data_IF_982579159401
#
_entry.id   IF_982579159401
#
_cell.length_a   1.000
_cell.length_b   1.000
_cell.length_c   1.000
_cell.angle_alpha   90.00
_cell.angle_beta   90.00
_cell.angle_gamma   90.00
#
_symmetry.space_group_name_H-M   'P 1'
#
loop_
_entity.id
_entity.type
_entity.pdbx_description
1 polymer ?
#
# COMPACT_ATOMS: atom_id res chain seq x y z
N UNK A 1 -4.57 -6.06 1.07
CA UNK A 1 -3.76 -4.64 1.00
C UNK A 1 -3.30 -4.95 -0.64
N UNK A 2 -3.02 -3.66 -1.15
CA UNK A 2 -2.65 -3.60 -2.82
C UNK A 2 -1.23 -3.92 -2.28
N UNK A 3 -0.28 -4.31 -3.25
CA UNK A 3 1.32 -4.42 -3.52
C UNK A 3 2.16 -3.46 -2.59
N UNK A 4 3.09 -3.92 -1.85
CA UNK A 4 3.74 -2.83 -1.12
C UNK A 4 5.15 -1.90 -2.36
N UNK A 5 4.93 -2.66 -3.38
CA UNK A 5 5.46 -1.76 -4.69
C UNK A 5 4.56 -0.75 -5.14
N UNK A 6 3.08 -0.77 -4.84
CA UNK A 6 2.21 -0.14 -5.45
C UNK A 6 1.68 1.15 -4.38
N UNK A 7 2.36 0.64 -3.08
CA UNK A 7 1.98 1.43 -2.11
C UNK A 7 3.14 3.04 -1.92
N UNK A 8 4.21 1.96 -2.16
CA UNK A 8 5.68 3.08 -2.21
C UNK A 8 5.81 3.51 -3.74
N UNK A 9 5.24 3.16 -4.80
CA UNK A 9 5.04 4.15 -6.27
C UNK A 9 3.86 5.56 -5.96
N UNK A 10 2.58 5.23 -4.86
CA UNK A 10 1.72 6.50 -4.88
C UNK A 10 2.08 7.39 -3.68
N UNK A 11 2.96 6.97 -2.83
CA UNK A 11 3.72 7.41 -1.43
C UNK A 11 4.81 8.46 -2.58
N UNK A 12 6.07 7.62 -3.15
CA UNK A 12 7.00 8.05 -4.11
C UNK A 12 6.35 9.89 -4.82
N UNK A 13 5.22 9.63 -5.75
CA UNK A 13 4.55 10.28 -6.27
C UNK A 13 4.02 11.53 -6.10
N UNK A 14 3.18 10.82 -4.77
CA UNK A 14 2.81 12.45 -4.13
C UNK A 14 4.33 13.70 -3.54
N UNK A 15 5.01 12.64 -2.72
CA UNK A 15 5.94 13.12 -1.89
C UNK A 15 6.53 13.92 -3.31
N UNK A 16 6.97 13.81 -4.71
CA UNK A 16 7.23 15.01 -5.32
C UNK A 16 7.02 15.77 -5.30
N UNK A 17 5.16 16.25 -5.73
CA UNK A 17 4.98 17.40 -5.20
C UNK A 17 5.12 17.53 -3.61
N UNK A 18 4.67 17.42 -2.72
CA UNK A 18 4.70 17.50 -1.33
C UNK A 18 6.36 17.76 -0.53
N UNK A 19 7.30 17.33 -1.14
CA UNK A 19 8.63 17.96 -0.98
C UNK A 19 9.34 17.49 0.38
N UNK A 20 8.70 16.24 0.77
CA UNK A 20 9.32 15.97 2.39
C UNK A 20 10.10 15.17 2.01
N UNK A 21 10.48 14.48 3.68
CA UNK A 21 11.37 13.44 3.65
C UNK A 21 10.95 12.05 3.38
N UNK A 22 11.36 11.62 2.13
CA UNK A 22 11.01 10.69 1.23
C UNK A 22 11.10 9.47 1.74
N UNK A 23 12.48 8.82 2.72
CA UNK A 23 12.93 7.59 2.83
C UNK A 23 11.76 7.68 4.25
N UNK A 24 11.35 8.39 5.54
CA UNK A 24 10.12 8.47 6.38
C UNK A 24 8.65 8.25 5.86
N UNK A 25 8.48 8.79 4.27
CA UNK A 25 7.35 8.80 3.70
C UNK A 25 7.15 7.38 3.73
N UNK A 26 8.02 6.78 2.67
CA UNK A 26 8.24 5.54 1.92
C UNK A 26 8.44 4.05 3.00
N UNK A 27 9.19 4.39 3.82
CA UNK A 27 9.30 3.75 5.36
C UNK A 27 6.85 3.32 6.04
N UNK A 28 6.88 4.56 6.67
CA UNK A 28 5.59 4.53 6.84
C UNK A 28 4.63 4.09 5.93
N UNK A 29 4.89 4.26 4.57
CA UNK A 29 3.79 3.68 3.49
C UNK A 29 3.98 1.80 4.11
N UNK A 30 4.55 1.55 4.12
CA UNK A 30 5.08 -0.09 4.17
C UNK A 30 4.85 -0.61 5.49
N UNK A 31 5.04 0.59 6.31
CA UNK A 31 4.71 -0.17 7.68
C UNK A 31 3.66 -1.21 8.57
N UNK A 32 2.61 -0.78 7.68
CA UNK A 32 2.12 -1.09 8.72
C UNK A 32 1.53 -3.14 8.44
N UNK A 33 2.11 -3.43 7.60
CA UNK A 33 2.10 -4.58 6.65
C UNK A 33 3.20 -5.41 8.10
N UNK A 34 3.63 -5.28 8.65
CA UNK A 34 4.78 -5.81 9.41
C UNK A 34 3.79 -6.78 10.44
N UNK A 35 2.60 -6.21 10.72
CA UNK A 35 1.63 -7.60 11.78
C UNK A 35 1.51 -8.95 10.59
N UNK A 36 1.41 -8.80 9.28
CA UNK A 36 1.56 -10.09 9.14
C UNK A 36 3.15 -10.75 8.93
N UNK A 37 4.01 -10.12 9.26
CA UNK A 37 5.45 -10.84 9.32
C UNK A 37 5.29 -11.42 11.16
N UNK A 38 4.75 -10.36 12.16
CA UNK A 38 4.90 -10.71 13.10
C UNK A 38 4.00 -11.84 13.50
N UNK A 39 3.13 -12.25 12.54
CA UNK A 39 2.05 -13.57 12.74
C UNK A 39 0.57 -12.80 13.41
N UNK A 40 0.62 -10.93 13.44
CA UNK A 40 0.07 -10.86 14.22
C UNK A 40 -1.50 -10.28 13.27
N UNK A 41 -2.55 -10.25 13.81
CA UNK A 41 -3.77 -9.60 13.24
C UNK A 41 -3.04 -8.28 12.57
N UNK A 42 -4.15 -7.70 11.33
CA UNK A 42 -4.19 -6.56 10.60
C UNK A 42 -4.89 -5.37 11.08
N UNK A 43 -5.77 -5.83 12.04
CA UNK A 43 -7.23 -5.70 12.32
C UNK A 43 -6.35 -4.02 13.77
N UNK A 44 -5.27 -3.90 14.30
CA UNK A 44 -4.88 -2.41 15.13
C UNK A 44 -4.23 -1.61 13.64
N UNK A 45 -3.18 -2.63 13.35
CA UNK A 45 -2.28 -1.53 12.33
C UNK A 45 -3.08 -1.07 11.05
N UNK A 46 -4.21 -2.01 10.87
CA UNK A 46 -5.14 -1.24 9.67
C UNK A 46 -6.20 -0.35 10.08
N UNK A 47 -6.40 -0.41 11.21
CA UNK A 47 -7.43 0.55 11.88
C UNK A 47 -8.93 0.20 11.59
N UNK A 48 -9.26 -1.14 11.49
CA UNK A 48 -10.65 -1.58 10.86
C UNK A 48 -11.04 -2.16 12.04
N UNK A 49 -12.99 -2.09 11.61
CA UNK A 49 -13.75 -1.67 12.33
C UNK A 49 -14.15 -3.07 12.68
N UNK A 50 -13.76 -4.42 12.67
CA UNK A 50 -13.58 -5.65 12.59
C UNK A 50 -12.87 -6.38 12.61
N UNK A 51 -12.17 -7.54 12.34
CA UNK A 51 -11.12 -8.35 12.19
C UNK A 51 -11.03 -8.81 10.99
N UNK A 52 -12.89 -9.05 10.48
CA UNK A 52 -12.92 -9.91 9.43
C UNK A 52 -12.81 -8.48 7.91
N UNK A 53 -12.80 -7.12 8.94
CA UNK A 53 -13.18 -6.33 7.23
C UNK A 53 -11.49 -5.95 6.54
N UNK A 54 -11.57 -5.64 5.39
CA UNK A 54 -10.64 -5.61 4.59
C UNK A 54 -10.43 -3.96 4.41
N UNK A 55 -11.52 -2.63 4.47
CA UNK A 55 -11.03 -1.65 4.46
C UNK A 55 -10.71 -0.62 5.52
N UNK A 56 -9.77 -0.17 5.33
CA UNK A 56 -9.53 0.67 6.56
C UNK A 56 -10.48 1.54 7.23
N UNK A 57 -10.20 1.85 8.55
CA UNK A 57 -11.57 3.08 8.69
C UNK A 57 -10.62 4.48 9.04
N UNK A 58 -10.61 5.42 8.07
CA UNK A 58 -10.05 6.43 7.90
C UNK A 58 -10.07 7.08 9.34
N UNK A 59 -11.36 7.65 9.91
CA UNK A 59 -11.72 7.91 11.19
C UNK A 59 -10.99 8.08 12.35
N UNK A 60 -10.64 7.09 12.48
CA UNK A 60 -9.87 6.08 13.66
C UNK A 60 -8.81 6.25 13.58
N UNK A 61 -8.07 6.46 12.46
CA UNK A 61 -6.63 6.99 12.38
C UNK A 61 -6.37 7.91 12.49
N UNK A 62 -7.28 8.91 11.96
CA UNK A 62 -7.67 10.68 11.97
C UNK A 62 -7.63 10.98 13.57
N UNK A 63 -8.33 10.19 14.02
CA UNK A 63 -8.81 10.98 15.84
C UNK A 63 -7.90 10.53 16.40
N UNK A 64 -6.54 9.63 16.32
CA UNK A 64 -5.52 9.52 16.79
C UNK A 64 -4.21 10.13 16.40
N UNK A 65 -3.88 10.33 15.14
CA UNK A 65 -3.17 11.14 14.39
C UNK A 65 -3.15 12.28 13.35
N UNK A 66 -4.14 12.67 13.74
CA UNK A 66 -4.29 14.17 12.50
C UNK A 66 -3.27 15.05 12.80
N UNK A 67 -3.13 15.48 14.12
CA UNK A 67 -2.43 16.18 14.69
C UNK A 67 -1.09 15.89 14.70
N UNK A 68 -0.74 14.95 14.44
CA UNK A 68 0.45 14.12 13.89
C UNK A 68 0.87 13.81 12.10
N UNK A 69 -0.09 14.23 11.32
CA UNK A 69 0.31 14.27 9.82
C UNK A 69 1.65 15.06 9.66
N UNK A 70 2.25 16.15 10.13
CA UNK A 70 3.13 16.68 9.87
C UNK A 70 4.41 16.08 10.48
N UNK A 71 4.43 14.44 11.10
CA UNK A 71 5.72 13.89 10.58
C UNK A 71 5.57 13.07 9.59
N UNK A 72 7.02 12.79 9.04
CA UNK A 72 6.58 12.05 7.57
C UNK A 72 6.12 11.00 7.45
N UNK A 73 6.63 9.74 8.64
CA UNK A 73 6.44 8.37 8.91
C UNK A 73 4.97 8.51 9.20
N UNK A 74 4.04 9.10 10.01
CA UNK A 74 2.79 9.61 10.28
C UNK A 74 2.43 9.84 8.54
N UNK A 75 2.98 10.94 8.09
CA UNK A 75 2.05 10.62 6.55
C UNK A 75 1.98 9.61 6.06
N UNK A 76 3.23 9.05 6.09
CA UNK A 76 3.68 7.32 4.70
C UNK A 76 2.49 6.56 5.52
N UNK A 77 2.04 6.43 7.07
CA UNK A 77 1.39 5.20 7.16
C UNK A 77 -0.22 6.26 6.66
N UNK A 78 -0.77 7.06 6.64
CA UNK A 78 -1.61 7.34 6.42
C UNK A 78 -2.34 7.42 4.75
N UNK A 79 -1.04 7.59 4.43
CA UNK A 79 -1.00 7.40 2.52
C UNK A 79 -0.98 5.90 2.03
N UNK A 80 -0.71 5.15 3.29
CA UNK A 80 -1.32 3.58 3.08
C UNK A 80 -2.85 2.92 3.54
N UNK A 81 -2.70 3.60 4.45
CA UNK A 81 -4.44 3.19 4.74
C UNK A 81 -5.28 3.15 3.93
N UNK A 82 -5.14 5.05 3.33
CA UNK A 82 -6.05 5.50 2.62
C UNK A 82 -5.81 4.94 1.17
N UNK A 83 -4.91 4.57 0.39
CA UNK A 83 -4.48 3.68 -0.42
C UNK A 83 -5.24 2.05 -0.35
N UNK A 84 -5.28 1.83 0.79
CA UNK A 84 -5.71 -0.11 1.01
C UNK A 84 -7.41 0.63 0.99
N UNK A 85 -8.19 1.62 1.41
CA UNK A 85 -8.91 2.27 1.34
C UNK A 85 -9.82 2.07 -0.21
N UNK A 86 -9.00 2.99 -1.01
CA UNK A 86 -9.35 2.92 -2.23
C UNK A 86 -8.96 2.01 -3.22
N UNK A 87 -8.23 1.06 -2.63
CA UNK A 87 -8.23 -0.07 -3.19
C UNK A 87 -9.30 -1.08 -2.99
N UNK A 88 -9.49 -1.68 -1.65
CA UNK A 88 -10.61 -2.43 -1.55
C UNK A 88 -12.06 -1.71 -2.17
N UNK A 89 -12.29 -0.32 -1.52
CA UNK A 89 -13.40 -0.15 -1.58
C UNK A 89 -13.79 0.20 -3.11
N UNK A 90 -12.76 0.73 -3.97
CA UNK A 90 -13.21 0.72 -5.92
C UNK A 90 -12.37 0.17 -6.66
N UNK A 91 -11.21 -0.17 -6.11
CA UNK A 91 -10.34 -1.45 -7.13
C UNK A 91 -10.72 -2.49 -7.12
N UNK A 92 -10.74 -3.32 -6.56
CA UNK A 92 -11.15 -4.76 -5.94
C UNK A 92 -12.47 -5.21 -6.64
N UNK A 93 -13.58 -4.27 -6.60
CA UNK A 93 -14.81 -4.82 -6.82
C UNK A 93 -14.79 -5.03 -8.10
N UNK A 94 -14.38 -3.94 -9.14
CA UNK A 94 -13.80 -4.56 -10.29
C UNK A 94 -13.74 -5.60 -11.25
N UNK A 95 -12.57 -6.49 -10.28
CA UNK A 95 -12.04 -7.56 -10.99
C UNK A 95 -13.05 -8.59 -10.92
N UNK A 96 -14.09 -8.94 -10.03
CA UNK A 96 -15.24 -9.54 -9.83
C UNK A 96 -16.48 -9.61 -10.50
N UNK A 97 -16.98 -10.81 -11.01
CA UNK A 97 -18.13 -10.94 -11.87
C UNK A 97 -18.83 -11.81 -11.35
N UNK A 98 -20.14 -11.49 -9.88
CA UNK A 98 -21.01 -12.54 -9.41
C UNK A 98 -19.76 -13.27 -8.41
N UNK A 99 -19.61 -14.45 -8.76
CA UNK A 99 -18.68 -15.05 -7.76
C UNK A 99 -18.10 -15.78 -8.45
N UNK A 100 -17.29 -14.87 -9.56
CA UNK A 100 -16.11 -15.03 -10.25
C UNK A 100 -15.07 -14.02 -10.23
N UNK A 101 -13.63 -14.57 -10.75
CA UNK A 101 -12.77 -13.44 -10.84
C UNK A 101 -12.47 -13.46 -12.44
N UNK A 102 -12.91 -12.49 -13.17
CA UNK A 102 -12.53 -12.87 -14.48
C UNK A 102 -10.66 -12.75 -15.09
N UNK A 103 -10.40 -13.66 -15.59
CA UNK A 103 -9.02 -13.37 -16.13
C UNK A 103 -9.17 -12.33 -17.55
N UNK A 104 -8.00 -11.89 -18.04
CA UNK A 104 -8.00 -11.22 -19.15
C UNK A 104 -8.42 -11.49 -20.64
N UNK A 105 -8.07 -13.04 -20.52
CA UNK A 105 -8.69 -13.45 -22.12
C UNK A 105 -10.39 -13.55 -21.81
N UNK A 106 -10.94 -13.42 -21.02
CA UNK A 106 -12.50 -13.69 -20.70
C UNK A 106 -13.01 -15.16 -19.85
N UNK A 107 -11.84 -15.86 -19.40
CA UNK A 107 -11.76 -16.74 -18.42
C UNK A 107 -12.29 -16.95 -17.44
N UNK A 108 -13.50 -17.16 -16.80
CA UNK A 108 -14.11 -17.31 -15.57
C UNK A 108 -13.48 -18.06 -14.00
N UNK A 109 -12.50 -17.77 -13.38
CA UNK A 109 -12.51 -18.70 -12.64
C UNK A 109 -12.98 -18.46 -11.21
N UNK A 110 -13.68 -19.59 -10.23
CA UNK A 110 -14.55 -19.79 -8.92
C UNK A 110 -14.08 -18.76 -8.16
N UNK A 111 -14.63 -17.68 -7.82
CA UNK A 111 -13.86 -16.99 -6.70
C UNK A 111 -14.09 -18.17 -5.16
N UNK A 112 -12.93 -18.42 -4.37
CA UNK A 112 -12.46 -18.70 -3.40
C UNK A 112 -11.42 -17.57 -2.77
N UNK A 113 -11.69 -17.92 -0.89
CA UNK A 113 -10.59 -17.31 -0.57
C UNK A 113 -8.89 -17.59 -1.43
N UNK A 114 -8.74 -18.60 -1.56
CA UNK A 114 -7.53 -19.38 -2.11
C UNK A 114 -7.26 -19.18 -3.35
N UNK A 115 -8.47 -19.15 -3.88
CA UNK A 115 -7.78 -18.89 -5.90
C UNK A 115 -7.65 -17.32 -5.42
N UNK A 116 -8.59 -16.33 -4.85
CA UNK A 116 -7.88 -14.77 -5.05
C UNK A 116 -6.86 -14.53 -5.24
N UNK A 117 -6.71 -15.36 -3.29
CA UNK A 117 -4.91 -14.99 -2.99
C UNK A 117 -3.92 -15.34 -4.17
N UNK A 118 -3.98 -16.10 -4.88
CA UNK A 118 -3.48 -16.98 -5.70
C UNK A 118 -3.02 -15.71 -6.93
N UNK A 119 -4.35 -15.27 -7.51
CA UNK A 119 -4.45 -14.47 -8.47
C UNK A 119 -3.85 -13.56 -8.33
N UNK A 120 -3.94 -12.91 -7.19
CA UNK A 120 -3.50 -11.31 -7.08
C UNK A 120 -1.80 -11.37 -6.81
N UNK A 121 -1.31 -12.28 -5.83
CA UNK A 121 -0.16 -12.45 -5.83
C UNK A 121 0.48 -12.78 -6.43
N UNK A 122 0.45 -13.75 -7.63
CA UNK A 122 1.00 -13.59 -8.83
C UNK A 122 0.95 -12.47 -9.75
N UNK A 123 -0.09 -11.57 -9.83
CA UNK A 123 -0.42 -10.81 -10.40
C UNK A 123 0.92 -9.60 -9.93
N UNK A 124 0.72 -9.36 -8.40
CA UNK A 124 1.55 -8.78 -8.24
C UNK A 124 3.08 -8.97 -8.65
N UNK A 125 3.71 -9.88 -8.01
CA UNK A 125 4.72 -10.36 -8.91
C UNK A 125 5.21 -10.20 -10.31
N UNK A 126 3.98 -10.39 -11.29
CA UNK A 126 4.53 -10.00 -12.56
C UNK A 126 4.29 -8.55 -13.40
N UNK A 127 3.67 -7.56 -12.43
CA UNK A 127 3.65 -5.91 -12.38
C UNK A 127 4.61 -5.47 -11.45
N UNK A 128 5.18 -5.88 -10.59
CA UNK A 128 6.52 -5.30 -10.04
C UNK A 128 7.89 -4.36 -10.90
N UNK A 129 8.30 -4.96 -11.56
CA UNK A 129 9.11 -5.13 -12.71
C UNK A 129 8.63 -3.55 -13.57
N UNK A 130 7.57 -3.62 -14.51
CA UNK A 130 7.05 -2.74 -14.48
C UNK A 130 6.74 -1.47 -14.54
N UNK A 131 6.42 -1.75 -12.69
CA UNK A 131 5.90 -0.61 -12.32
C UNK A 131 7.00 0.18 -11.41
N UNK A 132 8.09 -0.79 -11.16
CA UNK A 132 9.57 -0.08 -10.77
C UNK A 132 10.05 0.67 -11.28
N UNK A 133 9.82 0.14 -13.09
CA UNK A 133 10.80 0.83 -14.31
C UNK A 133 10.22 2.15 -14.48
N UNK A 134 8.57 2.27 -14.65
CA UNK A 134 7.64 3.24 -14.73
C UNK A 134 7.88 4.39 -13.69
N UNK A 135 7.93 4.11 -12.57
CA UNK A 135 7.81 5.01 -11.58
C UNK A 135 9.16 5.33 -11.34
N UNK A 136 10.44 4.99 -11.75
CA UNK A 136 11.67 5.40 -11.21
C UNK A 136 11.88 4.97 -9.42
N UNK A 137 11.44 4.19 -9.50
CA UNK A 137 11.21 3.65 -8.02
C UNK A 137 12.39 3.72 -7.13
N UNK A 138 12.24 4.01 -5.82
CA UNK A 138 13.11 4.68 -4.86
C UNK A 138 14.01 3.37 -4.37
N UNK A 139 14.95 3.08 -4.92
CA UNK A 139 15.90 1.47 -4.31
C UNK A 139 16.21 2.16 -3.36
N UNK A 140 16.71 3.03 -2.79
CA UNK A 140 17.73 4.08 -1.76
C UNK A 140 17.11 3.26 -0.70
N UNK A 141 16.04 3.15 -0.52
CA UNK A 141 15.22 2.74 1.15
C UNK A 141 15.46 1.62 1.71
N UNK A 142 16.01 0.80 0.50
CA UNK A 142 16.24 -0.72 1.14
C UNK A 142 17.67 -1.19 1.04
N UNK A 143 18.44 0.06 1.18
CA UNK A 143 20.36 0.14 1.24
C UNK A 143 20.97 0.72 1.90
N UNK A 144 19.79 2.02 2.23
CA UNK A 144 20.60 3.12 3.19
C UNK A 144 19.95 2.62 4.65
N UNK A 145 20.89 3.30 6.09
CA UNK A 145 20.28 3.29 6.94
C UNK A 145 19.03 3.48 7.48
N UNK A 146 17.89 3.35 7.92
CA UNK A 146 16.76 3.32 8.69
C UNK A 146 16.87 4.52 9.13
N UNK A 147 16.01 5.89 9.11
CA UNK A 147 16.34 7.20 9.68
C UNK A 147 16.07 7.05 10.99
N UNK A 148 16.34 8.07 11.93
CA UNK A 148 15.39 8.12 13.35
C UNK A 148 13.87 8.49 12.86
N UNK A 149 13.82 7.94 13.50
CA UNK A 149 11.87 7.81 13.35
C UNK A 149 11.19 8.17 14.79
N UNK A 150 10.41 9.18 15.22
CA UNK A 150 9.86 9.15 16.64
C UNK A 150 8.83 7.88 16.82
N UNK A 151 8.87 7.64 17.68
CA UNK A 151 7.97 6.45 18.23
C UNK A 151 6.58 7.23 18.59
N UNK A 152 5.88 7.54 17.64
CA UNK A 152 4.54 8.30 17.62
C UNK A 152 3.50 7.52 17.88
N UNK A 153 3.46 6.15 17.11
CA UNK A 153 2.88 5.08 16.00
C UNK A 153 2.56 4.23 17.17
N UNK A 154 1.91 3.73 17.94
CA UNK A 154 1.42 2.42 18.99
C UNK A 154 0.92 1.33 17.81
N UNK A 155 0.80 1.64 16.91
CA UNK A 155 0.15 0.15 16.43
C UNK A 155 1.54 -0.69 15.65
N UNK A 156 2.74 -0.48 15.69
CA UNK A 156 3.75 -0.44 14.76
C UNK A 156 5.09 -0.89 15.82
N UNK A 157 5.42 -2.18 16.21
CA UNK A 157 6.91 -2.64 16.75
C UNK A 157 7.93 -1.39 15.49
N UNK A 158 8.43 0.17 16.30
CA UNK A 158 9.58 0.60 14.90
C UNK A 158 10.38 0.41 15.60
N UNK A 159 11.13 -0.36 16.77
CA UNK A 159 12.18 -1.84 16.62
C UNK A 159 12.38 -2.69 15.76
N UNK A 160 11.45 -2.81 15.06
CA UNK A 160 11.05 -4.28 13.95
C UNK A 160 10.92 -3.76 12.41
N UNK A 161 11.32 -2.25 12.26
CA UNK A 161 11.08 -1.45 10.43
C UNK A 161 12.00 -2.64 9.75
N UNK A 162 13.35 -2.87 10.29
CA UNK A 162 14.51 -3.71 9.17
C UNK A 162 12.96 -5.07 8.47
N UNK A 163 12.57 -5.54 9.44
CA UNK A 163 11.50 -6.49 8.91
C UNK A 163 10.76 -6.61 7.55
N UNK A 164 10.22 -5.42 7.30
CA UNK A 164 9.55 -4.78 6.47
C UNK A 164 10.08 -4.32 5.60
N UNK A 165 11.08 -3.72 5.44
CA UNK A 165 11.58 -3.32 4.47
C UNK A 165 12.56 -4.41 3.56
N UNK A 166 13.04 -5.33 4.66
CA UNK A 166 13.99 -6.82 3.97
C UNK A 166 12.72 -7.49 2.93
N UNK A 167 11.54 -7.36 4.11
CA UNK A 167 10.71 -8.61 2.68
C UNK A 167 10.13 -7.57 1.67
N UNK A 168 9.89 -6.21 1.38
CA UNK A 168 9.90 -5.77 0.42
C UNK A 168 10.50 -5.69 -0.51
N UNK A 169 11.85 -5.52 -0.07
CA UNK A 169 13.14 -5.92 -0.93
C UNK A 169 13.49 -7.01 -1.61
N UNK A 170 13.19 -8.05 -0.86
CA UNK A 170 13.13 -9.47 -1.28
C UNK A 170 11.62 -9.68 -2.53
N UNK A 171 10.35 -9.05 -2.36
CA UNK A 171 9.15 -9.00 -3.50
C UNK A 171 9.48 -8.70 -4.95
N UNK A 172 10.81 -7.22 -4.25
CA UNK A 172 11.49 -6.42 -5.69
C UNK A 172 12.95 -7.94 -6.71
N UNK A 173 13.06 -8.73 -5.70
CA UNK A 173 13.77 -9.78 -6.18
C UNK A 173 13.17 -10.87 -6.88
N UNK A 174 12.26 -11.12 -5.81
CA UNK A 174 11.32 -12.14 -6.72
C UNK A 174 10.58 -11.55 -7.97
N UNK A 175 10.57 -10.44 -8.34
CA UNK A 175 9.23 -9.71 -9.81
C UNK A 175 10.14 -10.71 -10.46
N UNK A 176 9.02 -11.07 -11.22
CA UNK A 176 9.40 -12.05 -12.40
C UNK A 176 8.46 -11.53 -13.87
N UNK A 177 8.67 -11.39 -15.40
CA UNK A 177 7.98 -11.44 -15.72
C UNK A 177 7.07 -12.55 -16.29
N UNK A 178 5.66 -13.25 -15.18
CA UNK A 178 5.46 -14.09 -15.82
C UNK A 178 3.99 -13.93 -16.07
N UNK A 179 3.11 -15.06 -17.14
CA UNK A 179 1.79 -14.31 -17.95
C UNK A 179 0.82 -13.36 -16.56
N UNK A 180 0.43 -12.25 -16.91
CA UNK A 180 -0.95 -11.88 -16.53
C UNK A 180 -1.94 -12.84 -16.41
N UNK A 181 -2.65 -12.56 -15.57
CA UNK A 181 -3.75 -13.31 -15.15
C UNK A 181 -4.94 -11.99 -14.76
N UNK A 182 -5.31 -11.18 -14.05
CA UNK A 182 -6.37 -10.61 -13.87
C UNK A 182 -6.29 -8.80 -13.54
N UNK A 183 -5.09 -8.64 -13.51
CA UNK A 183 -4.86 -7.07 -14.05
C UNK A 183 -4.10 -7.01 -15.09
N UNK A 184 -4.71 -5.87 -15.86
CA UNK A 184 -4.06 -4.81 -16.81
C UNK A 184 -3.46 -3.64 -15.97
N UNK A 185 -2.10 -3.85 -16.62
CA UNK A 185 -1.17 -3.07 -16.24
C UNK A 185 -1.57 -1.23 -15.91
N UNK A 186 -2.51 -0.92 -17.24
CA UNK A 186 -2.73 0.67 -17.18
C UNK A 186 -4.36 0.50 -16.11
N UNK A 187 -4.60 -0.72 -15.99
CA UNK A 187 -5.89 -0.27 -14.48
C UNK A 187 -4.89 -0.02 -13.31
N UNK A 188 -4.40 -0.85 -12.85
CA UNK A 188 -3.31 -0.10 -11.94
C UNK A 188 -2.47 0.82 -12.20
N UNK A 189 -1.97 1.64 -13.45
CA UNK A 189 -1.24 2.91 -13.53
C UNK A 189 -2.36 4.02 -13.59
N UNK A 190 -3.74 3.48 -13.78
CA UNK A 190 -4.46 4.69 -13.55
C UNK A 190 -4.93 4.36 -11.92
N UNK A 191 -4.57 3.39 -11.34
CA UNK A 191 -5.03 3.20 -10.06
C UNK A 191 -4.12 4.43 -9.38
N UNK A 192 -3.03 4.19 -9.61
CA UNK A 192 -1.83 5.05 -8.84
C UNK A 192 -1.50 6.48 -8.82
N UNK A 193 -2.54 6.61 -10.13
CA UNK A 193 -2.60 7.83 -10.87
C UNK A 193 -3.94 9.11 -10.39
N UNK A 194 -5.17 8.44 -10.13
CA UNK A 194 -6.07 8.90 -9.07
C UNK A 194 -5.81 8.55 -8.16
N UNK A 195 -5.21 7.81 -7.40
CA UNK A 195 -4.92 7.46 -5.82
C UNK A 195 -3.86 8.84 -5.81
N UNK A 196 -3.00 8.84 -5.83
CA UNK A 196 -2.00 10.48 -5.88
C UNK A 196 -2.74 11.14 -5.80
N UNK A 197 -3.73 11.88 -6.77
CA UNK A 197 -4.33 12.91 -6.68
C UNK A 197 -5.79 12.99 -5.39
N UNK A 198 -6.40 11.93 -5.36
CA UNK A 198 -7.52 12.35 -4.63
C UNK A 198 -6.98 12.03 -3.06
N UNK A 199 -5.45 11.51 -2.76
CA UNK A 199 -4.76 11.41 -1.42
C UNK A 199 -4.41 12.87 -1.44
N UNK A 200 -3.60 13.40 -2.19
CA UNK A 200 -2.87 14.46 -1.97
C UNK A 200 -4.38 15.89 -1.97
N UNK A 201 -5.58 15.79 -2.43
CA UNK A 201 -6.62 16.37 -2.05
C UNK A 201 -6.83 16.57 -0.80
N UNK A 202 -7.01 15.19 -0.22
CA UNK A 202 -7.70 15.02 1.23
C UNK A 202 -6.38 15.32 2.54
N UNK A 203 -5.15 15.45 2.01
CA UNK A 203 -4.15 16.17 2.56
C UNK A 203 -3.92 17.14 2.88
N UNK A 204 -3.92 17.84 1.83
CA UNK A 204 -4.20 19.41 1.62
C UNK A 204 -5.44 19.77 2.44
N UNK A 205 -6.49 19.60 1.96
CA UNK A 205 -7.62 19.76 2.97
C UNK A 205 -7.78 19.51 4.46
N UNK A 206 -6.44 18.54 5.20
CA UNK A 206 -6.58 18.35 6.31
C UNK A 206 -6.02 19.39 7.07
N UNK A 207 -4.94 19.75 6.09
CA UNK A 207 -3.54 20.86 6.78
C UNK A 207 -4.84 22.38 6.45
N UNK A 208 -5.47 22.32 5.74
CA UNK A 208 -6.54 23.68 5.52
C UNK A 208 -7.08 23.82 7.51
N UNK A 209 -7.78 22.83 7.53
CA UNK A 209 -8.25 22.68 8.61
C UNK A 209 -7.59 22.57 10.03
N UNK A 210 -6.16 22.41 9.96
CA UNK A 210 -5.41 22.88 10.88
C UNK A 210 -4.78 23.63 11.55
#
# INVERSE_FOLDING_TARGET
>A
MASSVIHICIANEINKELKRDNNKILIGAIAPDISKLLGESKFYSHFLDTPTNSIPNMNKFLDKYKNNLNDDFVLGYYIHLYTDYLWFKYFIPNIFKDNYIKELDGTLIEYTIDTFKYYIYNDYTNMNIQLINKYNFPLKIFYEEIPSIPNIISEIPMNRLDLIINKTSLLIEEAKQEKKYIFKIDDIIKFISDSKDIILKEVNKINEEN
#
